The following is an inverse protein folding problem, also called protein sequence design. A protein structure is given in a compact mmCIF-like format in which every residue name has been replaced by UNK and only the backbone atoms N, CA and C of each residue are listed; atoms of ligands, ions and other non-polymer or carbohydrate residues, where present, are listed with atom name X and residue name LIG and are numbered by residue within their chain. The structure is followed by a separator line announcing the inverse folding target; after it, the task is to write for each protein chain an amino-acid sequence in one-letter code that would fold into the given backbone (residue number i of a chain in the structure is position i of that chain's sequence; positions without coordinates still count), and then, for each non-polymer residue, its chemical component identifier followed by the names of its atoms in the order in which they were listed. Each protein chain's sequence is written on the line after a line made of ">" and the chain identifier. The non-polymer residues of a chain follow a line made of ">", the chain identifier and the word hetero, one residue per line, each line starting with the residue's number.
data_IF_217204376358
#
_entry.id   IF_217204376358
#
_cell.length_a   1.000
_cell.length_b   1.000
_cell.length_c   1.000
_cell.angle_alpha   90.00
_cell.angle_beta   90.00
_cell.angle_gamma   90.00
#
_symmetry.space_group_name_H-M   'P 1'
#
loop_
_entity.id
_entity.type
_entity.pdbx_description
1 polymer ?
#
# COMPACT_ATOMS: atom_id res chain seq x y z
N UNK A 1 2.25 0.50 -13.70
CA UNK A 1 1.74 -0.01 -12.33
C UNK A 1 2.49 0.93 -11.71
N UNK A 2 4.19 1.22 -11.48
CA UNK A 2 4.45 2.17 -10.51
C UNK A 2 3.83 3.78 -10.80
N UNK A 3 4.18 4.17 -11.86
CA UNK A 3 3.76 5.65 -12.48
C UNK A 3 1.93 5.84 -11.91
N UNK A 4 0.97 4.70 -12.01
CA UNK A 4 -0.21 4.85 -11.90
C UNK A 4 -0.10 5.04 -9.73
N UNK A 5 0.74 4.37 -9.59
CA UNK A 5 0.25 3.78 -7.84
C UNK A 5 1.16 5.27 -7.46
N UNK A 6 2.06 6.25 -7.86
CA UNK A 6 2.35 7.38 -7.36
C UNK A 6 1.27 8.63 -7.87
N UNK A 7 0.50 8.75 -9.08
CA UNK A 7 -0.06 9.54 -9.23
C UNK A 7 -1.61 9.44 -8.26
N UNK A 8 -2.05 8.36 -8.10
CA UNK A 8 -3.01 7.78 -7.03
C UNK A 8 -2.57 7.95 -5.78
N UNK A 9 -1.58 7.93 -5.40
CA UNK A 9 -0.64 8.67 -3.83
C UNK A 9 -0.90 9.80 -3.86
N UNK A 10 -0.78 11.17 -4.84
CA UNK A 10 -0.90 12.22 -4.86
C UNK A 10 -1.96 12.65 -4.92
N UNK A 11 -2.99 12.04 -6.07
CA UNK A 11 -4.71 12.27 -6.07
C UNK A 11 -5.00 12.35 -4.99
N UNK A 12 -4.76 11.40 -4.07
CA UNK A 12 -5.46 10.90 -3.22
C UNK A 12 -4.92 11.80 -1.55
N UNK A 13 -3.92 12.55 -1.69
CA UNK A 13 -3.61 13.31 -0.38
C UNK A 13 -2.95 12.04 0.69
N UNK A 14 -2.10 11.30 0.17
CA UNK A 14 -1.53 10.63 0.99
C UNK A 14 -0.13 11.13 1.28
N UNK A 15 0.21 10.85 3.09
CA UNK A 15 1.74 11.22 3.61
C UNK A 15 2.78 11.45 2.56
N UNK A 16 3.86 12.18 2.30
CA UNK A 16 5.14 12.00 2.41
C UNK A 16 6.19 10.96 2.46
N UNK A 17 5.99 10.21 4.31
CA UNK A 17 6.93 9.63 4.19
C UNK A 17 6.45 7.55 3.88
N UNK A 18 6.93 6.92 3.33
CA UNK A 18 6.55 6.28 2.77
C UNK A 18 8.02 4.71 3.26
N UNK A 19 7.28 3.62 3.37
CA UNK A 19 8.20 2.25 3.75
C UNK A 19 8.27 1.75 2.24
N UNK A 20 9.47 0.86 1.86
CA UNK A 20 9.76 0.59 0.76
C UNK A 20 10.89 -0.89 1.12
N UNK A 21 10.63 -1.94 0.59
CA UNK A 21 11.43 -2.97 0.41
C UNK A 21 10.92 -3.93 -1.23
N UNK A 22 12.48 -4.40 -0.94
CA UNK A 22 12.59 -5.50 -2.10
C UNK A 22 12.12 -6.74 -2.27
N UNK A 23 11.41 -7.22 -1.18
CA UNK A 23 10.90 -8.58 -0.45
C UNK A 23 9.68 -8.45 -1.44
N UNK A 24 9.14 -9.59 -1.62
CA UNK A 24 7.31 -9.75 -2.14
C UNK A 24 7.06 -10.51 -0.81
N UNK A 25 6.17 -8.67 -0.30
CA UNK A 25 5.66 -9.27 0.91
C UNK A 25 4.23 -8.45 1.03
N UNK A 26 3.69 -8.05 -0.43
CA UNK A 26 3.16 -7.32 -0.31
C UNK A 26 1.53 -7.76 0.25
N UNK A 27 1.50 -9.00 -0.29
CA UNK A 27 0.66 -10.19 0.40
C UNK A 27 -0.01 -10.34 1.86
N UNK A 28 1.15 -10.74 2.57
CA UNK A 28 1.11 -10.89 3.91
C UNK A 28 0.95 -9.72 4.55
N UNK A 29 1.36 -8.08 3.90
CA UNK A 29 1.14 -6.82 4.81
C UNK A 29 -0.79 -6.89 4.85
N UNK A 30 -1.17 -6.79 3.68
CA UNK A 30 -2.18 -6.93 3.38
C UNK A 30 -3.14 -7.70 4.16
N UNK A 31 -3.00 -9.14 4.33
CA UNK A 31 -3.75 -9.74 4.76
C UNK A 31 -3.52 -9.32 6.68
N UNK A 32 -2.23 -9.25 7.25
CA UNK A 32 -2.04 -9.08 8.22
C UNK A 32 -3.01 -7.47 8.35
N UNK A 33 -3.03 -6.22 7.92
CA UNK A 33 -3.70 -5.18 8.13
C UNK A 33 -5.30 -5.50 8.51
N UNK A 34 -5.68 -6.34 6.71
CA UNK A 34 -7.40 -6.39 7.20
C UNK A 34 -7.63 -7.37 8.07
N UNK A 35 -7.33 -8.87 8.41
CA UNK A 35 -7.62 -9.82 8.88
C UNK A 35 -7.62 -9.58 10.43
N UNK A 36 -6.22 -9.01 11.03
CA UNK A 36 -5.94 -9.12 12.31
C UNK A 36 -6.42 -7.26 12.76
N UNK A 37 -6.12 -6.56 11.89
CA UNK A 37 -5.95 -5.34 12.54
C UNK A 37 -7.58 -4.34 12.30
N UNK A 38 -7.87 -4.88 11.21
CA UNK A 38 -9.29 -4.48 11.13
C UNK A 38 -9.34 -3.28 10.12
N UNK A 39 -8.62 -3.21 9.13
CA UNK A 39 -7.77 -2.00 8.23
C UNK A 39 -8.54 -1.93 6.92
N UNK A 40 -9.22 -0.78 6.51
CA UNK A 40 -9.51 -1.06 5.10
C UNK A 40 -8.03 -0.78 4.41
N UNK A 41 -7.37 -1.62 3.32
CA UNK A 41 -6.59 -1.29 2.77
C UNK A 41 -6.65 -1.33 0.83
N UNK A 42 -6.35 -0.04 0.45
CA UNK A 42 -6.25 -0.04 -0.89
C UNK A 42 -4.94 -0.79 -1.22
N UNK A 43 -5.07 -1.92 -2.30
CA UNK A 43 -3.68 -2.63 -2.67
C UNK A 43 -3.73 -3.01 -4.32
N UNK A 44 -2.67 -1.81 -4.76
CA UNK A 44 -2.32 -2.10 -5.66
C UNK A 44 -1.60 -2.93 -7.10
N UNK A 45 -1.83 -3.28 -7.93
CA UNK A 45 -1.38 -4.42 -8.35
C UNK A 45 -0.11 -3.96 -9.45
#
# INVERSE_FOLDING_TARGET
>A
RMQQLLRYICEQGFEHHVAANLATVGGAVHEAATRYLGWEIHRHA
#
